data_IF_164535080659
#
_entry.id   IF_164535080659
#
_cell.length_a   1.000
_cell.length_b   1.000
_cell.length_c   1.000
_cell.angle_alpha   90.00
_cell.angle_beta   90.00
_cell.angle_gamma   90.00
#
_symmetry.space_group_name_H-M   'P 1'
#
loop_
_entity.id
_entity.type
_entity.pdbx_description
1 polymer ?
#
# COMPACT_ATOMS: atom_id res chain seq x y z
N UNK A 1 -11.25 -0.62 17.49
CA UNK A 1 -12.43 -0.89 17.75
C UNK A 1 -12.95 -1.53 17.56
N UNK A 2 -14.56 -2.70 17.71
CA UNK A 2 -14.56 -3.94 17.27
C UNK A 2 -14.80 -4.21 15.68
N UNK A 3 -14.88 -3.17 15.22
CA UNK A 3 -15.12 -3.50 13.57
C UNK A 3 -14.10 -3.24 12.89
N UNK A 4 -12.91 -3.08 13.65
CA UNK A 4 -11.73 -2.77 12.51
C UNK A 4 -11.53 -1.65 12.32
N UNK A 5 -12.51 -0.57 12.36
CA UNK A 5 -12.46 0.70 12.41
C UNK A 5 -11.14 1.54 13.28
N UNK A 6 -11.12 2.73 12.91
CA UNK A 6 -10.30 3.63 13.95
C UNK A 6 -9.56 4.84 13.31
N UNK A 7 -8.94 4.97 13.66
CA UNK A 7 -7.89 6.54 13.17
C UNK A 7 -6.18 6.52 13.34
N UNK A 8 -5.95 7.37 12.42
CA UNK A 8 -3.93 7.30 12.55
C UNK A 8 -4.09 8.70 13.08
N UNK A 9 -3.15 8.80 14.21
CA UNK A 9 -2.67 9.64 14.54
C UNK A 9 -0.90 9.78 14.04
N UNK A 10 -0.87 11.12 13.05
CA UNK A 10 0.57 11.45 12.54
C UNK A 10 1.23 12.14 13.15
N UNK A 11 2.69 12.38 13.53
CA UNK A 11 3.75 13.58 13.91
C UNK A 11 2.99 14.86 14.07
N UNK A 12 2.71 15.21 12.76
CA UNK A 12 1.78 16.30 12.80
C UNK A 12 0.82 16.96 13.97
N UNK A 13 0.13 15.90 14.35
CA UNK A 13 -0.89 15.89 14.84
C UNK A 13 -2.18 16.13 14.04
N UNK A 14 -1.88 15.49 12.60
CA UNK A 14 -2.84 15.38 11.41
C UNK A 14 -3.88 13.53 11.82
N UNK A 15 -4.70 13.41 11.56
CA UNK A 15 -5.44 12.12 11.84
C UNK A 15 -6.33 11.82 10.82
N UNK A 16 -5.85 11.07 10.43
CA UNK A 16 -6.80 9.97 9.16
C UNK A 16 -7.72 8.71 9.72
N UNK A 17 -9.06 9.38 9.34
CA UNK A 17 -10.06 7.72 9.52
C UNK A 17 -9.81 6.37 8.77
N UNK A 18 -9.80 5.31 9.19
CA UNK A 18 -9.96 4.03 8.27
C UNK A 18 -11.02 3.06 8.56
N UNK A 19 -11.26 2.52 7.55
CA UNK A 19 -12.78 1.42 7.73
C UNK A 19 -12.18 0.07 8.29
N UNK A 20 -10.86 0.06 7.83
CA UNK A 20 -10.47 -1.92 8.41
C UNK A 20 -9.03 -1.79 8.18
N UNK A 21 -8.45 -2.92 8.86
CA UNK A 21 -6.88 -2.88 8.45
C UNK A 21 -6.96 -4.73 8.30
N UNK A 22 -6.12 -4.92 7.40
CA UNK A 22 -5.12 -5.96 6.81
C UNK A 22 -3.73 -6.08 6.98
N UNK A 23 -3.46 -6.90 7.82
CA UNK A 23 -1.67 -7.89 7.02
C UNK A 23 -1.66 -7.94 5.66
N UNK A 24 -1.03 -7.65 4.75
CA UNK A 24 -0.46 -7.81 3.28
C UNK A 24 1.13 -8.08 3.49
N UNK A 25 1.22 -9.11 2.50
CA UNK A 25 2.69 -9.44 1.91
C UNK A 25 2.79 -8.76 1.02
N UNK A 26 4.01 -7.04 1.36
CA UNK A 26 4.26 -6.52 0.28
C UNK A 26 5.43 -6.74 -0.44
N UNK A 27 5.81 -6.89 -1.66
CA UNK A 27 6.60 -6.63 -2.38
C UNK A 27 7.04 -5.74 -3.24
N UNK A 28 7.93 -5.48 -3.52
CA UNK A 28 8.51 -3.93 -4.25
C UNK A 28 8.87 -3.96 -5.56
N UNK A 29 8.82 -2.65 -6.37
CA UNK A 29 9.31 -2.70 -7.97
C UNK A 29 9.54 -1.56 -8.61
N UNK A 30 9.81 -1.20 -9.51
CA UNK A 30 10.24 0.25 -9.67
C UNK A 30 10.96 0.79 -11.31
N UNK A 31 9.89 -0.49 -11.90
CA UNK A 31 9.79 -0.77 -13.39
C UNK A 31 8.49 -0.10 -14.12
N UNK A 32 8.12 0.45 -15.07
CA UNK A 32 7.04 1.22 -15.93
C UNK A 32 6.80 2.27 -16.01
N UNK A 33 5.95 2.99 -16.85
CA UNK A 33 5.63 4.67 -16.95
C UNK A 33 4.35 4.76 -16.52
N UNK A 34 3.35 3.12 -16.44
CA UNK A 34 2.13 4.16 -16.15
C UNK A 34 1.39 2.56 -15.48
N UNK A 35 0.11 2.49 -15.00
CA UNK A 35 -0.10 1.75 -14.08
C UNK A 35 -1.40 1.22 -14.91
N UNK A 36 -2.05 -0.18 -14.52
CA UNK A 36 -3.54 -0.68 -15.58
C UNK A 36 -4.36 0.42 -15.35
N UNK A 37 -4.70 1.10 -14.10
CA UNK A 37 -5.24 1.78 -14.00
C UNK A 37 -5.77 3.19 -14.93
N UNK A 38 -4.37 3.53 -15.84
CA UNK A 38 -4.17 4.69 -16.08
C UNK A 38 -3.27 5.88 -15.15
N UNK A 39 -3.05 5.81 -14.04
CA UNK A 39 -2.15 6.52 -12.95
C UNK A 39 -0.26 6.37 -13.75
N UNK A 40 0.22 7.22 -13.61
CA UNK A 40 1.71 7.34 -14.18
C UNK A 40 2.14 6.16 -12.43
N UNK A 41 3.33 6.02 -13.17
CA UNK A 41 3.98 5.28 -12.01
C UNK A 41 4.55 5.95 -10.83
N UNK A 42 4.43 5.90 -9.53
CA UNK A 42 4.72 6.71 -8.99
C UNK A 42 4.56 6.45 -7.52
N UNK A 43 5.68 7.05 -6.33
CA UNK A 43 5.75 6.21 -5.04
C UNK A 43 4.10 7.02 -4.58
N UNK A 44 2.97 5.24 -3.95
CA UNK A 44 2.28 5.60 -3.77
C UNK A 44 1.33 5.20 -4.59
N UNK A 45 1.56 4.64 -5.61
CA UNK A 45 0.56 4.50 -6.82
C UNK A 45 0.99 3.03 -6.45
N UNK A 46 0.51 1.49 -6.21
CA UNK A 46 0.60 0.47 -6.05
C UNK A 46 -0.09 -0.66 -6.69
N UNK A 47 0.53 -1.59 -6.69
CA UNK A 47 -0.38 -2.67 -7.30
C UNK A 47 -1.01 -3.33 -6.20
N UNK A 48 -2.07 -3.98 -6.41
CA UNK A 48 -3.22 -4.80 -5.91
C UNK A 48 -3.74 -5.74 -6.76
N UNK A 49 -4.52 -6.71 -5.45
CA UNK A 49 -5.72 -7.90 -6.04
C UNK A 49 -6.56 -6.83 -5.93
N UNK A 50 -7.50 -6.45 -7.26
CA UNK A 50 -8.46 -5.57 -7.17
C UNK A 50 -10.14 -6.24 -6.57
N UNK A 51 -9.94 -7.34 -6.98
CA UNK A 51 -11.36 -7.76 -5.66
C UNK A 51 -10.99 -7.40 -3.99
N UNK A 52 -10.15 -7.53 -3.57
CA UNK A 52 -9.65 -7.25 -2.25
C UNK A 52 -9.45 -5.59 -2.23
N UNK A 53 -8.56 -4.83 -3.08
CA UNK A 53 -8.54 -3.17 -3.15
C UNK A 53 -9.09 -2.50 -4.39
N UNK A 54 -10.07 -2.40 -4.87
CA UNK A 54 -10.74 -1.50 -5.63
C UNK A 54 -10.05 -0.66 -6.43
N UNK A 55 -9.58 -0.37 -7.69
CA UNK A 55 -9.22 1.34 -8.23
C UNK A 55 -9.24 2.03 -7.28
N UNK A 56 -8.50 3.12 -7.04
CA UNK A 56 -9.01 4.49 -6.12
C UNK A 56 -8.90 3.84 -4.84
N UNK A 57 -8.66 3.10 -4.36
CA UNK A 57 -8.95 3.03 -2.69
C UNK A 57 -7.50 3.36 -2.30
N UNK A 58 -7.78 4.02 -1.62
CA UNK A 58 -6.59 5.07 -0.30
C UNK A 58 -6.68 4.29 0.82
N UNK A 59 -5.02 3.81 0.88
CA UNK A 59 -4.68 3.23 2.27
C UNK A 59 -3.43 3.90 2.93
N UNK A 60 -2.89 3.16 4.37
CA UNK A 60 -1.62 3.94 5.05
C UNK A 60 -1.06 2.21 4.89
N UNK A 61 0.56 2.39 4.93
CA UNK A 61 1.26 1.16 4.68
C UNK A 61 2.05 1.49 5.61
N UNK A 62 2.32 0.74 6.64
CA UNK A 62 3.36 0.16 7.26
C UNK A 62 4.15 -0.99 7.37
N UNK A 63 5.06 -1.49 7.61
CA UNK A 63 5.29 -3.03 8.51
C UNK A 63 4.69 -3.18 9.77
N UNK A 64 4.82 -4.20 9.44
CA UNK A 64 3.77 -4.80 10.90
C UNK A 64 4.83 -4.69 11.99
N UNK A 65 6.27 -4.55 12.06
CA UNK A 65 7.56 -4.12 13.18
C UNK A 65 7.10 -2.71 12.97
N UNK A 66 6.61 -1.91 12.18
CA UNK A 66 6.44 -0.72 12.65
C UNK A 66 7.90 -0.22 12.29
N UNK A 67 8.65 -0.53 11.82
CA UNK A 67 10.21 0.13 11.72
C UNK A 67 10.27 0.65 10.54
N UNK A 68 9.24 0.44 9.12
CA UNK A 68 9.42 1.41 8.08
C UNK A 68 7.98 1.80 7.44
N UNK A 69 7.58 2.75 7.13
CA UNK A 69 6.18 3.43 6.42
C UNK A 69 6.34 3.45 5.16
N UNK A 70 5.88 2.74 4.51
CA UNK A 70 6.25 3.06 3.31
C UNK A 70 5.04 4.40 2.86
N UNK A 71 3.46 4.60 3.68
CA UNK A 71 2.73 5.54 3.51
C UNK A 71 1.54 5.54 2.84
N UNK A 72 1.21 7.10 2.83
CA UNK A 72 -0.18 6.75 2.26
C UNK A 72 0.39 6.09 0.41
N UNK A 73 -0.67 5.26 -0.03
CA UNK A 73 -0.92 4.41 -1.34
C UNK A 73 -2.21 4.06 -1.48
N UNK A 74 -2.09 4.70 -3.53
CA UNK A 74 -4.01 4.40 -3.86
C UNK A 74 -3.49 3.17 -4.77
N UNK A 75 -4.68 2.24 -5.19
CA UNK A 75 -4.64 1.36 -5.45
C UNK A 75 -4.43 1.45 -6.97
N UNK A 76 -3.69 1.24 -7.76
CA UNK A 76 -3.53 2.04 -9.48
C UNK A 76 -3.48 1.21 -10.10
N UNK A 77 -2.91 -0.55 -9.61
CA UNK A 77 -2.33 -1.15 -10.61
C UNK A 77 -2.44 -2.71 -10.44
N UNK A 78 -2.57 -3.79 -11.03
CA UNK A 78 -2.59 -5.41 -10.52
C UNK A 78 -1.72 -5.93 -11.09
N UNK A 79 -1.72 -7.34 -11.20
CA UNK A 79 -0.90 -8.10 -11.63
C UNK A 79 -1.25 -9.53 -11.34
N UNK A 80 -0.66 -10.66 -12.32
CA UNK A 80 -1.20 -12.03 -12.13
C UNK A 80 -0.75 -12.90 -10.65
N UNK A 81 0.47 -12.48 -10.05
CA UNK A 81 1.16 -12.53 -9.01
C UNK A 81 0.38 -11.89 -7.56
N UNK A 82 -0.34 -11.08 -7.55
CA UNK A 82 -1.04 -9.99 -6.88
C UNK A 82 -2.22 -10.91 -6.46
N UNK A 83 -2.54 -11.35 -5.65
CA UNK A 83 -4.04 -12.00 -5.27
C UNK A 83 -3.68 -12.08 -3.77
N UNK A 84 -5.23 -11.97 -3.47
CA UNK A 84 -5.26 -11.72 -2.03
C UNK A 84 -5.17 -10.62 -1.30
N UNK A 85 -4.16 -10.89 0.19
CA UNK A 85 -4.24 -9.95 1.14
C UNK A 85 -2.33 -9.80 0.41
N UNK A 86 -2.29 -9.42 -0.98
CA UNK A 86 -0.72 -9.08 -1.64
C UNK A 86 -0.72 -7.82 -2.03
N UNK A 87 0.15 -7.15 -1.71
CA UNK A 87 0.55 -5.87 -2.58
C UNK A 87 2.20 -5.53 -2.87
N UNK A 88 2.08 -4.68 -4.20
CA UNK A 88 2.99 -4.63 -4.36
C UNK A 88 3.77 -2.89 -4.77
N UNK A 89 4.81 -2.92 -3.95
CA UNK A 89 5.09 -1.19 -3.87
C UNK A 89 5.95 -0.49 -4.46
N UNK A 90 5.75 0.31 -5.23
CA UNK A 90 6.45 1.27 -6.43
C UNK A 90 7.49 2.09 -5.54
N UNK A 91 8.77 2.09 -5.71
CA UNK A 91 9.65 2.77 -5.68
C UNK A 91 10.54 3.66 -6.64
N UNK A 92 10.66 4.26 -6.48
CA UNK A 92 11.56 5.26 -7.72
C UNK A 92 12.73 4.82 -8.38
N UNK A 93 13.42 4.04 -7.31
CA UNK A 93 14.58 3.63 -7.52
C UNK A 93 14.91 1.84 -7.85
N UNK A 94 15.66 1.18 -8.17
CA UNK A 94 16.04 -0.07 -8.46
C UNK A 94 16.41 -0.80 -6.89
N UNK A 95 17.84 0.05 -6.59
CA UNK A 95 18.26 0.10 -5.17
C UNK A 95 16.96 0.23 -3.70
N UNK A 96 16.37 1.14 -3.83
CA UNK A 96 15.07 1.43 -2.74
C UNK A 96 14.14 -0.22 -2.67
N UNK A 97 13.87 -0.45 -3.84
CA UNK A 97 13.22 -1.60 -4.55
C UNK A 97 13.80 -2.96 -3.77
N UNK A 98 14.99 -3.04 -3.99
CA UNK A 98 15.70 -3.98 -3.21
C UNK A 98 16.05 -4.17 -2.17
N UNK A 99 15.82 -2.87 -1.34
CA UNK A 99 16.06 -2.39 -0.01
C UNK A 99 14.77 -3.06 0.72
N UNK A 100 13.94 -2.96 0.34
CA UNK A 100 12.35 -3.24 0.64
C UNK A 100 12.54 -4.45 0.88
N UNK A 101 12.59 -5.46 -0.34
CA UNK A 101 12.33 -6.87 -0.76
C UNK A 101 10.86 -7.08 -0.36
N UNK A 102 10.57 -7.97 0.48
CA UNK A 102 9.14 -8.47 0.97
C UNK A 102 9.17 -8.03 2.53
N UNK A 103 8.15 -7.62 2.43
CA UNK A 103 8.00 -7.26 3.89
C UNK A 103 6.47 -7.68 4.42
N UNK A 104 5.91 -8.14 5.56
CA UNK A 104 4.92 -8.17 6.06
C UNK A 104 4.25 -6.53 6.38
N UNK A 105 3.36 -6.19 5.56
CA UNK A 105 2.80 -4.44 6.30
C UNK A 105 1.47 -5.04 6.68
N UNK A 106 1.49 -3.66 7.40
CA UNK A 106 -0.28 -3.53 8.66
C UNK A 106 -0.96 -1.79 7.45
N UNK A 107 -1.85 -2.64 6.80
CA UNK A 107 -2.61 -1.69 5.04
C UNK A 107 -3.70 -0.94 5.99
N UNK A 108 -4.44 -0.11 6.21
CA UNK A 108 -5.02 0.94 6.76
C UNK A 108 -6.14 1.20 5.95
N UNK A 109 -7.00 0.75 5.74
CA UNK A 109 -7.82 1.01 4.54
C UNK A 109 -8.52 2.61 4.98
N UNK A 110 -8.54 3.16 4.10
CA UNK A 110 -9.02 4.77 4.83
C UNK A 110 -10.23 5.36 4.14
N UNK A 111 -11.13 6.10 4.91
CA UNK A 111 -11.85 6.34 4.23
C UNK A 111 -12.44 7.89 2.94
#
# INVERSE_FOLDING_TARGET
NGDGSGYLLFASGDTMTFSRTLVCSATAYSIGTRTASGRPTAVGNIAVDTSVFPYGTRMYVQTVKGSWHYGMATAADCGTAIKGNKIDLWFRTYSEACDWGRRDCTVYVLD
#
